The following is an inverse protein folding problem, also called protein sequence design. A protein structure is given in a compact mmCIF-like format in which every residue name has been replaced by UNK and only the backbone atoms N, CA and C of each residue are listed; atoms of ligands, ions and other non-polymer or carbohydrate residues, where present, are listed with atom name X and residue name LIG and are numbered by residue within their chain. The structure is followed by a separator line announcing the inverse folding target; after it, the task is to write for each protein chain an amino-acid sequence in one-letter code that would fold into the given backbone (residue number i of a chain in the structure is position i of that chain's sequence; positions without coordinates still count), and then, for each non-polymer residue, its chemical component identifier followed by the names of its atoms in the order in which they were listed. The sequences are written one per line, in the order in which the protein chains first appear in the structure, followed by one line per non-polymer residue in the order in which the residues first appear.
data_IF_934652659990
#
_entry.id   IF_934652659990
#
_cell.length_a   1.000
_cell.length_b   1.000
_cell.length_c   1.000
_cell.angle_alpha   90.00
_cell.angle_beta   90.00
_cell.angle_gamma   90.00
#
_symmetry.space_group_name_H-M   'P 1'
#
loop_
_entity.id
_entity.type
_entity.pdbx_description
1 polymer ?
#
# COMPACT_ATOMS: atom_id res chain seq x y z
N UNK A 1 -10.51 58.71 -17.66
CA UNK A 1 -10.22 57.70 -16.83
C UNK A 1 -11.45 56.84 -17.35
N UNK A 2 -12.66 56.55 -17.87
CA UNK A 2 -12.72 55.32 -18.04
C UNK A 2 -12.35 54.16 -19.25
N UNK A 3 -10.98 55.11 -19.88
CA UNK A 3 -10.48 53.42 -20.66
C UNK A 3 -9.18 53.02 -19.19
N UNK A 4 -8.37 53.58 -18.39
CA UNK A 4 -7.95 52.93 -17.75
C UNK A 4 -8.17 51.84 -16.96
N UNK A 5 -10.15 52.28 -16.43
CA UNK A 5 -10.52 51.45 -15.53
C UNK A 5 -10.88 50.21 -16.59
N UNK A 6 -10.92 50.52 -17.86
CA UNK A 6 -11.32 49.41 -18.85
C UNK A 6 -9.66 48.49 -18.71
N UNK A 7 -8.61 48.85 -18.81
CA UNK A 7 -7.78 48.21 -19.17
C UNK A 7 -7.57 47.46 -17.91
N UNK A 8 -7.04 48.26 -16.34
CA UNK A 8 -7.68 47.60 -15.41
C UNK A 8 -8.36 46.09 -15.26
N UNK A 9 -9.56 46.28 -15.35
CA UNK A 9 -10.50 45.28 -15.70
C UNK A 9 -9.84 44.03 -16.23
N UNK A 10 -9.60 44.48 -17.88
CA UNK A 10 -9.01 43.49 -18.46
C UNK A 10 -7.98 42.67 -17.72
N UNK A 11 -6.81 43.38 -17.48
CA UNK A 11 -5.68 42.76 -16.98
C UNK A 11 -5.67 41.90 -15.43
N UNK A 12 -6.84 42.30 -14.43
CA UNK A 12 -6.93 41.95 -13.77
C UNK A 12 -8.32 40.24 -13.95
N UNK A 13 -9.07 40.26 -14.87
CA UNK A 13 -10.06 39.41 -15.27
C UNK A 13 -8.59 38.77 -15.83
N UNK A 14 -7.53 39.04 -16.64
CA UNK A 14 -6.58 37.78 -17.16
C UNK A 14 -5.61 37.19 -16.28
N UNK A 15 -5.38 38.32 -15.18
CA UNK A 15 -4.78 37.45 -13.94
C UNK A 15 -5.19 36.59 -13.06
N UNK A 16 -6.56 36.46 -13.17
CA UNK A 16 -7.68 35.62 -12.23
C UNK A 16 -7.80 34.04 -12.76
N UNK A 17 -7.50 34.23 -14.41
CA UNK A 17 -7.36 33.25 -15.39
C UNK A 17 -5.93 32.84 -15.01
N UNK A 18 -4.86 32.97 -15.11
CA UNK A 18 -3.56 32.17 -14.59
C UNK A 18 -3.94 31.36 -13.19
N UNK A 19 -4.80 31.67 -12.46
CA UNK A 19 -4.86 30.88 -11.16
C UNK A 19 -5.35 29.81 -11.11
N UNK A 20 -6.30 29.05 -12.12
CA UNK A 20 -6.86 27.84 -12.47
C UNK A 20 -6.33 27.18 -12.63
N UNK A 21 -4.79 26.65 -12.81
CA UNK A 21 -4.15 25.48 -13.10
C UNK A 21 -4.98 24.37 -12.13
N UNK A 22 -5.27 23.59 -12.92
CA UNK A 22 -5.76 22.26 -13.08
C UNK A 22 -4.32 21.61 -12.37
N UNK A 23 -4.37 21.09 -11.07
CA UNK A 23 -3.12 20.18 -10.55
C UNK A 23 -3.44 18.81 -10.85
N UNK A 24 -2.99 17.98 -11.62
CA UNK A 24 -2.94 16.64 -11.50
C UNK A 24 -2.12 16.20 -10.70
N UNK A 25 -2.93 14.81 -9.80
CA UNK A 25 -2.09 14.18 -8.66
C UNK A 25 -2.37 13.18 -9.27
N UNK A 26 -1.33 12.06 -9.68
CA UNK A 26 -1.30 10.72 -10.37
C UNK A 26 -0.31 9.75 -8.58
N UNK A 27 -2.13 9.26 -8.87
CA UNK A 27 -2.09 8.08 -7.53
C UNK A 27 -1.33 6.61 -7.58
N UNK A 28 -1.01 5.72 -7.19
CA UNK A 28 -0.81 4.37 -7.23
C UNK A 28 -1.31 3.86 -6.21
N UNK A 29 -2.27 2.59 -6.55
CA UNK A 29 -2.80 1.70 -5.44
C UNK A 29 -2.03 0.17 -5.87
N UNK A 30 -1.44 0.11 -4.86
CA UNK A 30 -1.11 -1.57 -4.86
C UNK A 30 -1.83 -2.62 -3.93
N UNK A 31 -2.50 -3.62 -4.09
CA UNK A 31 -3.25 -3.89 -3.42
C UNK A 31 -2.62 -5.66 -3.26
N UNK A 32 -2.41 -5.95 -1.70
CA UNK A 32 -2.12 -7.64 -1.95
C UNK A 32 -4.03 -8.18 -1.66
N UNK A 33 -3.61 -9.37 -1.72
CA UNK A 33 -4.74 -10.22 -1.18
C UNK A 33 -4.32 -11.65 -1.22
N UNK A 34 -5.09 -12.56 -0.17
CA UNK A 34 -4.96 -13.94 -0.16
C UNK A 34 -3.51 -14.19 -0.37
N UNK A 35 -2.54 -13.34 0.48
CA UNK A 35 -0.84 -13.73 1.03
C UNK A 35 -0.50 -15.37 1.83
N UNK A 36 -1.65 -15.89 2.68
CA UNK A 36 -2.00 -17.39 3.36
C UNK A 36 -0.84 -17.68 3.89
N UNK A 37 0.01 -16.89 4.64
CA UNK A 37 1.52 -16.67 5.23
C UNK A 37 2.73 -16.99 4.74
N UNK A 38 2.34 -16.57 3.01
CA UNK A 38 3.46 -16.61 2.12
C UNK A 38 4.74 -15.54 2.22
N UNK A 39 5.18 -15.33 3.65
CA UNK A 39 5.86 -13.87 3.76
C UNK A 39 7.14 -13.94 2.44
N UNK A 40 7.75 -15.43 2.64
CA UNK A 40 9.27 -15.75 1.93
C UNK A 40 9.14 -15.77 0.85
N UNK A 41 10.20 -15.35 -0.19
CA UNK A 41 9.87 -16.62 -1.43
C UNK A 41 10.21 -17.91 -1.16
N UNK A 42 9.79 -18.72 -0.30
CA UNK A 42 9.60 -20.21 -0.08
C UNK A 42 8.74 -20.60 0.73
N UNK A 43 8.26 -22.20 -0.31
CA UNK A 43 7.04 -22.35 0.43
C UNK A 43 7.45 -24.07 1.34
N UNK A 44 7.20 -23.48 2.77
CA UNK A 44 8.14 -24.74 3.76
C UNK A 44 7.14 -25.66 3.78
N UNK A 45 6.27 -25.74 3.27
CA UNK A 45 5.23 -27.55 3.21
C UNK A 45 5.75 -28.48 2.17
N UNK A 46 6.21 -27.84 0.58
CA UNK A 46 6.42 -28.13 -0.05
C UNK A 46 8.07 -28.71 -0.38
N UNK A 47 8.65 -27.63 0.26
CA UNK A 47 10.00 -27.36 0.15
C UNK A 47 10.65 -26.84 -1.16
N UNK A 48 9.96 -25.74 -1.73
CA UNK A 48 10.47 -25.73 -2.90
C UNK A 48 10.53 -23.42 -2.80
N UNK A 49 11.23 -23.29 -4.02
CA UNK A 49 11.21 -21.56 -4.12
C UNK A 49 9.79 -21.70 -4.34
N UNK A 50 8.95 -20.66 -3.57
CA UNK A 50 8.09 -20.29 -4.00
C UNK A 50 8.07 -18.64 -5.19
N UNK A 51 6.99 -18.00 -5.80
CA UNK A 51 7.20 -17.50 -6.62
C UNK A 51 6.23 -15.56 -6.36
N UNK A 52 5.36 -16.15 -5.24
CA UNK A 52 4.55 -15.11 -4.74
C UNK A 52 5.12 -15.33 -3.41
N UNK A 53 5.22 -14.24 -2.50
CA UNK A 53 5.48 -13.49 -1.15
C UNK A 53 5.89 -12.08 -0.82
N UNK A 54 5.52 -11.81 0.54
CA UNK A 54 5.26 -10.21 0.54
C UNK A 54 6.72 -10.00 0.47
N UNK A 55 7.75 -10.68 0.52
CA UNK A 55 9.29 -10.56 0.64
C UNK A 55 9.36 -10.14 -0.84
N UNK A 56 8.66 -10.60 -1.95
CA UNK A 56 8.78 -10.08 -3.53
C UNK A 56 8.20 -8.86 -3.62
N UNK A 57 7.02 -8.56 -3.14
CA UNK A 57 5.94 -7.81 -2.89
C UNK A 57 6.77 -6.53 -2.44
N UNK A 58 7.44 -6.30 -1.37
CA UNK A 58 8.63 -5.74 -0.99
C UNK A 58 9.32 -4.86 -1.97
N UNK A 59 9.98 -5.88 -2.76
CA UNK A 59 11.16 -5.03 -3.88
C UNK A 59 10.43 -4.39 -4.66
N UNK A 60 8.86 -4.66 -5.34
CA UNK A 60 8.06 -3.99 -6.41
C UNK A 60 7.62 -2.78 -5.89
N UNK A 61 7.19 -2.82 -4.70
CA UNK A 61 6.99 -1.55 -3.64
C UNK A 61 7.58 -1.01 -3.66
N UNK A 62 8.97 -1.05 -3.27
CA UNK A 62 10.16 0.01 -3.19
C UNK A 62 10.04 0.99 -4.54
N UNK A 63 10.32 -0.13 -5.43
CA UNK A 63 10.28 0.30 -7.15
C UNK A 63 9.18 1.41 -6.98
N UNK A 64 7.78 1.12 -6.73
CA UNK A 64 6.98 1.82 -7.36
C UNK A 64 7.14 3.16 -6.72
N UNK A 65 7.37 3.38 -5.22
CA UNK A 65 7.47 4.31 -4.13
C UNK A 65 8.58 5.28 -4.91
N UNK A 66 9.64 4.84 -4.89
CA UNK A 66 10.54 5.69 -5.92
C UNK A 66 9.71 6.59 -6.80
N UNK A 67 9.18 5.95 -7.75
CA UNK A 67 8.33 7.35 -8.86
C UNK A 67 7.30 7.65 -8.14
N UNK A 68 6.25 7.18 -7.17
CA UNK A 68 5.00 7.57 -6.73
C UNK A 68 5.45 8.57 -5.35
N UNK A 69 6.39 7.86 -4.68
CA UNK A 69 6.28 8.73 -3.30
C UNK A 69 4.85 8.43 -2.51
N UNK A 70 4.84 9.93 -1.85
CA UNK A 70 3.50 10.12 -0.98
C UNK A 70 2.20 9.48 -1.95
N UNK A 71 2.78 9.28 -3.28
CA UNK A 71 0.77 9.10 -3.51
C UNK A 71 0.92 7.21 -3.93
N UNK A 72 1.58 6.61 -3.47
CA UNK A 72 1.31 5.25 -3.31
C UNK A 72 0.91 4.81 -1.99
N UNK A 73 -0.52 4.48 -2.04
CA UNK A 73 -1.15 3.73 -1.22
C UNK A 73 -0.93 2.07 -1.54
N UNK A 74 -0.79 1.19 -0.23
CA UNK A 74 -0.34 -0.03 -0.16
C UNK A 74 -1.50 -0.45 0.75
N UNK A 75 -2.70 -1.38 0.12
CA UNK A 75 -3.55 -1.81 0.76
C UNK A 75 -3.42 -3.51 1.01
N UNK A 76 -4.11 -4.19 1.61
CA UNK A 76 -4.23 -5.80 2.29
C UNK A 76 -5.76 -5.99 1.94
N UNK A 77 -6.31 -6.63 1.89
CA UNK A 77 -7.22 -7.44 1.22
C UNK A 77 -7.85 -8.17 2.58
N UNK A 78 -7.04 -8.51 2.99
CA UNK A 78 -7.15 -10.15 3.74
C UNK A 78 -6.43 -11.49 3.64
N UNK A 79 -7.04 -12.60 4.26
CA UNK A 79 -6.60 -13.71 4.29
C UNK A 79 -5.05 -14.11 4.51
N UNK A 80 -4.32 -13.27 5.03
CA UNK A 80 -2.67 -13.31 5.34
C UNK A 80 -2.44 -14.07 6.39
N UNK A 81 -3.35 -14.23 7.94
CA UNK A 81 -3.01 -14.91 8.45
C UNK A 81 -2.81 -16.74 8.73
N UNK A 82 -3.28 -17.22 7.37
CA UNK A 82 -3.39 -18.52 7.97
C UNK A 82 -2.87 -19.15 6.31
N UNK A 83 -2.15 -19.93 6.71
CA UNK A 83 -1.41 -20.84 4.97
C UNK A 83 -0.17 -21.63 5.72
N UNK A 84 1.01 -20.84 5.42
CA UNK A 84 2.34 -21.58 6.15
C UNK A 84 2.34 -21.85 7.34
N UNK A 85 3.77 -22.55 7.40
CA UNK A 85 3.78 -22.51 8.94
C UNK A 85 4.23 -21.69 9.81
N UNK A 86 4.76 -20.94 9.40
CA UNK A 86 5.36 -19.43 10.27
C UNK A 86 4.10 -18.46 10.64
N UNK A 87 2.88 -18.69 9.69
CA UNK A 87 1.48 -18.02 10.15
C UNK A 87 1.09 -18.92 11.47
N UNK A 88 1.32 -20.03 10.90
CA UNK A 88 0.74 -20.94 12.59
C UNK A 88 1.57 -20.92 13.61
N UNK A 89 2.92 -20.83 13.27
CA UNK A 89 3.79 -20.67 14.51
C UNK A 89 3.61 -19.32 15.29
N UNK A 90 2.84 -18.22 14.77
CA UNK A 90 2.70 -17.23 15.39
C UNK A 90 1.70 -17.01 16.15
N UNK A 91 0.88 -17.34 15.25
CA UNK A 91 -0.96 -17.78 15.91
C UNK A 91 -0.98 -18.51 17.00
N UNK A 92 -0.47 -19.63 17.19
CA UNK A 92 -0.45 -20.60 17.89
C UNK A 92 0.62 -21.39 18.67
N UNK A 93 1.53 -20.81 18.34
CA UNK A 93 2.92 -21.10 19.58
C UNK A 93 3.60 -20.38 20.50
N UNK A 94 4.12 -19.57 19.28
CA UNK A 94 4.51 -18.12 19.86
C UNK A 94 3.50 -16.70 19.96
N UNK A 95 2.72 -16.75 20.56
CA UNK A 95 2.13 -16.05 21.30
C UNK A 95 2.22 -14.37 21.70
N UNK A 96 3.46 -14.52 22.26
CA UNK A 96 4.12 -13.36 23.52
C UNK A 96 4.89 -12.04 22.52
N UNK A 97 5.57 -12.89 21.38
CA UNK A 97 6.29 -11.69 20.30
C UNK A 97 5.30 -11.33 19.08
N UNK A 98 5.90 -10.20 19.24
CA UNK A 98 5.04 -9.39 18.54
C UNK A 98 5.07 -10.41 16.99
N UNK A 99 3.72 -10.37 16.29
CA UNK A 99 3.22 -11.29 15.10
C UNK A 99 4.23 -10.88 14.07
N UNK A 100 4.40 -12.00 13.44
CA UNK A 100 5.59 -11.78 12.48
C UNK A 100 4.90 -10.31 11.35
N UNK A 101 3.52 -11.28 11.03
CA UNK A 101 3.00 -10.65 10.05
C UNK A 101 2.58 -9.37 10.08
N UNK A 102 2.05 -8.62 11.48
CA UNK A 102 2.22 -7.27 11.70
C UNK A 102 3.65 -6.56 11.47
N UNK A 103 4.34 -7.27 11.88
CA UNK A 103 5.65 -6.82 11.98
C UNK A 103 6.69 -6.14 10.72
N UNK A 104 6.06 -7.10 9.47
CA UNK A 104 6.09 -7.29 8.31
C UNK A 104 5.23 -6.26 7.54
N UNK A 105 4.10 -6.29 7.91
CA UNK A 105 3.08 -4.98 6.99
C UNK A 105 3.57 -3.36 7.61
N UNK A 106 3.73 -3.27 8.98
CA UNK A 106 4.47 -2.53 9.14
C UNK A 106 5.61 -1.58 8.75
N UNK A 107 6.74 -2.56 8.26
CA UNK A 107 7.85 -2.37 7.66
C UNK A 107 7.86 -2.45 6.14
N UNK A 108 7.11 -3.01 5.75
CA UNK A 108 6.41 -2.71 4.67
C UNK A 108 5.50 -1.22 4.46
N UNK A 109 5.07 -0.62 5.76
CA UNK A 109 4.23 0.64 5.21
C UNK A 109 3.02 0.59 4.69
N UNK A 110 2.52 -0.63 4.97
CA UNK A 110 0.63 -0.72 4.53
C UNK A 110 -0.06 0.44 5.05
N UNK A 111 -1.27 0.77 4.01
CA UNK A 111 -1.64 2.17 5.15
C UNK A 111 -2.86 1.27 4.82
N UNK A 112 -3.64 0.77 4.88
CA UNK A 112 -4.37 -0.18 5.71
C UNK A 112 -4.83 -1.37 5.26
N UNK A 113 -5.13 -2.45 6.41
CA UNK A 113 -5.76 -3.64 5.59
C UNK A 113 -6.86 -4.38 6.37
N UNK A 114 -7.56 -5.30 5.65
CA UNK A 114 -8.66 -5.62 5.61
C UNK A 114 -8.58 -7.55 6.59
N UNK A 115 -9.95 -7.68 7.41
CA UNK A 115 -9.66 -8.84 7.79
C UNK A 115 -10.48 -10.20 6.78
N UNK A 116 -10.08 -10.98 6.26
CA UNK A 116 -10.23 -12.00 5.28
C UNK A 116 -11.28 -13.57 6.05
N UNK A 117 -12.04 -14.09 5.32
CA UNK A 117 -12.64 -14.90 6.34
C UNK A 117 -11.47 -16.23 6.97
N UNK A 118 -10.67 -16.18 6.25
CA UNK A 118 -9.53 -16.99 6.86
C UNK A 118 -8.50 -16.32 8.13
N UNK A 119 -8.59 -15.48 8.00
CA UNK A 119 -8.26 -14.65 9.33
C UNK A 119 -8.74 -14.21 10.16
N UNK A 120 -9.93 -14.61 10.55
CA UNK A 120 -11.30 -15.03 11.71
C UNK A 120 -11.20 -15.53 12.63
N UNK A 121 -10.52 -16.99 11.70
CA UNK A 121 -10.75 -18.35 12.11
C UNK A 121 -9.65 -18.82 12.72
N UNK A 122 -8.51 -17.38 12.74
CA UNK A 122 -6.93 -17.93 13.82
C UNK A 122 -7.24 -17.47 14.98
N UNK A 123 -8.20 -16.96 15.68
CA UNK A 123 -8.12 -16.92 16.85
C UNK A 123 -8.28 -15.93 17.32
#
# INVERSE_FOLDING_TARGET
MKRIVLIYGLLLCLALSVAAQEKVVKLKIVETSDVHGNYYPYNFITRHEWKGSLARIYSFVQKEREQYKENLILLDNGDILQGQPTAYYYNYIDTVSPHLCSEMMNYMKYDAGNMGNHDVETG
#
